data_IF_397418206171
#
_entry.id   IF_397418206171
#
_cell.length_a   1.000
_cell.length_b   1.000
_cell.length_c   1.000
_cell.angle_alpha   90.00
_cell.angle_beta   90.00
_cell.angle_gamma   90.00
#
_symmetry.space_group_name_H-M   'P 1'
#
loop_
_entity.id
_entity.type
_entity.pdbx_description
1 polymer ?
#
# COMPACT_ATOMS: atom_id res chain seq x y z
N UNK A 1 22.18 -24.64 -27.74
CA UNK A 1 21.48 -25.20 -26.75
C UNK A 1 21.98 -24.59 -25.06
N UNK A 2 21.42 -23.55 -24.35
CA UNK A 2 21.98 -22.72 -23.20
C UNK A 2 22.03 -23.76 -22.42
N UNK A 3 22.59 -23.87 -21.50
CA UNK A 3 22.66 -24.60 -20.19
C UNK A 3 22.24 -24.10 -19.32
N UNK A 4 21.09 -25.59 -18.69
CA UNK A 4 20.29 -25.40 -17.87
C UNK A 4 20.94 -24.21 -16.26
N UNK A 5 22.15 -24.47 -16.12
CA UNK A 5 22.93 -24.11 -14.83
C UNK A 5 22.90 -22.73 -15.04
N UNK A 6 22.79 -22.31 -16.20
CA UNK A 6 23.09 -20.66 -16.48
C UNK A 6 21.46 -19.96 -16.11
N UNK A 7 20.38 -20.33 -16.36
CA UNK A 7 19.12 -20.02 -16.38
C UNK A 7 19.02 -19.99 -14.78
N UNK A 8 19.69 -21.15 -14.00
CA UNK A 8 19.75 -20.94 -12.60
C UNK A 8 20.27 -19.83 -11.93
N UNK A 9 21.33 -19.93 -12.39
CA UNK A 9 22.29 -18.70 -11.85
C UNK A 9 21.09 -16.56 -11.74
N UNK A 10 21.32 -16.93 -13.00
CA UNK A 10 20.22 -15.56 -13.48
C UNK A 10 18.78 -15.37 -12.20
N UNK A 11 18.04 -16.73 -12.28
CA UNK A 11 17.12 -17.00 -11.51
C UNK A 11 17.37 -16.67 -9.65
N UNK A 12 18.40 -16.78 -9.45
CA UNK A 12 18.59 -16.62 -8.18
C UNK A 12 19.15 -15.22 -7.42
N UNK A 13 20.11 -14.66 -8.83
CA UNK A 13 20.52 -13.05 -8.28
C UNK A 13 18.44 -12.15 -8.09
N UNK A 14 17.75 -12.50 -8.83
CA UNK A 14 16.38 -11.64 -9.06
C UNK A 14 15.61 -11.72 -7.45
N UNK A 15 16.22 -12.38 -6.78
CA UNK A 15 15.05 -12.44 -5.44
C UNK A 15 15.33 -11.35 -4.29
N UNK A 16 14.10 -10.87 -4.37
CA UNK A 16 14.33 -9.15 -3.20
C UNK A 16 15.18 -9.92 -1.89
N UNK A 17 15.87 -9.14 -1.12
CA UNK A 17 16.36 -9.18 0.23
C UNK A 17 15.66 -8.82 1.04
N UNK A 18 15.77 -9.59 2.09
CA UNK A 18 15.50 -9.96 3.34
C UNK A 18 15.03 -8.39 3.65
N UNK A 19 13.97 -7.81 4.08
CA UNK A 19 13.34 -6.56 4.47
C UNK A 19 13.74 -6.48 6.06
N UNK A 20 15.19 -5.27 6.25
CA UNK A 20 15.37 -5.25 7.69
C UNK A 20 14.25 -4.86 8.69
N UNK A 21 14.22 -5.84 9.36
CA UNK A 21 12.76 -5.48 10.54
C UNK A 21 13.26 -4.13 11.63
N UNK A 22 12.08 -3.30 11.57
CA UNK A 22 12.62 -1.88 12.55
C UNK A 22 12.15 -2.03 13.66
N UNK A 23 13.80 -1.70 14.31
CA UNK A 23 13.86 -1.59 16.32
C UNK A 23 12.70 -0.54 16.31
N UNK A 24 11.53 -0.87 17.00
CA UNK A 24 10.88 -0.33 17.79
C UNK A 24 11.47 1.02 18.74
N UNK A 25 10.80 1.94 19.18
CA UNK A 25 11.36 3.12 20.06
C UNK A 25 11.40 2.18 21.21
N UNK A 26 12.50 1.97 22.46
CA UNK A 26 12.35 1.74 23.66
C UNK A 26 12.01 2.96 24.80
N UNK A 27 10.70 2.48 25.39
CA UNK A 27 10.28 3.26 25.84
C UNK A 27 10.99 2.96 27.41
N UNK A 28 11.64 3.89 27.98
CA UNK A 28 12.45 3.72 29.26
C UNK A 28 11.65 4.65 30.45
N UNK A 29 11.01 3.82 30.98
CA UNK A 29 10.02 4.61 32.15
C UNK A 29 10.65 5.62 33.06
N UNK A 30 9.84 6.18 33.43
CA UNK A 30 10.37 7.31 34.56
C UNK A 30 10.67 6.69 35.71
N UNK A 31 11.54 7.26 36.68
CA UNK A 31 11.09 7.06 38.17
C UNK A 31 11.62 8.32 38.87
N UNK A 32 11.18 8.92 40.07
CA UNK A 32 11.11 10.12 40.86
C UNK A 32 12.45 9.73 41.71
N UNK A 33 12.32 11.39 42.69
CA UNK A 33 12.24 12.05 43.63
C UNK A 33 13.90 12.95 43.89
N UNK A 34 13.58 14.04 44.13
CA UNK A 34 14.58 15.13 44.77
C UNK A 34 15.59 14.54 45.58
N UNK A 35 16.43 15.31 45.79
CA UNK A 35 16.91 16.22 47.17
C UNK A 35 18.51 16.62 47.00
N UNK A 36 18.40 17.90 47.96
CA UNK A 36 19.81 18.51 48.26
C UNK A 36 20.72 19.39 47.56
N UNK A 37 20.60 20.45 48.02
CA UNK A 37 21.20 21.95 47.81
C UNK A 37 22.25 21.58 48.36
N UNK A 38 23.24 22.60 49.12
CA UNK A 38 23.62 24.28 48.58
C UNK A 38 24.31 24.53 48.00
N UNK A 39 25.07 25.56 47.43
CA UNK A 39 26.38 26.40 47.97
C UNK A 39 26.77 27.03 46.40
N UNK A 40 27.48 27.90 46.57
CA UNK A 40 28.23 29.36 46.52
C UNK A 40 29.51 29.08 45.40
N UNK A 41 29.04 29.62 44.21
CA UNK A 41 29.61 30.79 43.90
C UNK A 41 31.33 30.40 43.59
N UNK A 42 31.74 30.54 41.95
CA UNK A 42 32.75 30.98 41.50
C UNK A 42 32.73 31.38 39.79
N UNK A 43 32.72 32.63 39.43
CA UNK A 43 33.30 33.07 38.52
C UNK A 43 34.58 32.50 37.81
N UNK A 44 35.19 32.80 37.20
CA UNK A 44 34.61 33.82 35.63
C UNK A 44 35.63 33.11 34.23
N UNK A 45 35.22 33.76 33.65
CA UNK A 45 35.88 34.15 31.94
C UNK A 45 36.48 32.99 31.09
N UNK A 46 35.58 33.08 29.72
CA UNK A 46 36.24 33.17 28.84
C UNK A 46 35.11 34.06 27.66
N UNK A 47 35.01 35.12 27.00
CA UNK A 47 34.12 35.68 26.48
C UNK A 47 35.24 36.58 25.71
N UNK A 48 35.68 36.62 25.07
CA UNK A 48 36.24 37.20 23.33
C UNK A 48 37.04 36.33 22.64
N UNK A 49 36.22 35.54 21.70
CA UNK A 49 36.97 35.28 20.58
C UNK A 49 35.96 34.96 19.50
N UNK A 50 34.47 35.11 19.71
CA UNK A 50 33.66 34.63 18.06
C UNK A 50 32.68 35.79 18.22
N UNK A 51 33.04 36.94 17.84
CA UNK A 51 32.31 38.17 17.65
C UNK A 51 32.99 39.04 16.73
N UNK A 52 33.40 38.41 15.16
CA UNK A 52 33.92 39.39 14.62
C UNK A 52 33.42 39.04 12.89
N UNK A 53 32.62 37.76 13.08
CA UNK A 53 32.20 37.23 11.09
C UNK A 53 30.87 36.58 11.26
N UNK A 54 29.85 37.58 11.89
CA UNK A 54 28.59 37.19 11.41
C UNK A 54 27.94 38.66 10.89
N UNK A 55 28.66 39.58 10.56
CA UNK A 55 27.55 40.48 10.78
C UNK A 55 27.39 40.94 8.22
N UNK A 56 28.18 40.06 7.79
CA UNK A 56 27.87 39.64 6.32
C UNK A 56 26.32 38.84 6.27
N UNK A 57 25.93 37.97 7.19
CA UNK A 57 24.42 37.85 6.26
C UNK A 57 23.33 39.12 6.85
N UNK A 58 23.07 39.83 6.03
CA UNK A 58 22.15 40.42 5.88
C UNK A 58 20.24 39.38 6.16
N UNK A 59 19.57 40.00 6.82
CA UNK A 59 18.95 39.22 7.06
C UNK A 59 17.93 38.45 5.87
N UNK A 60 18.07 37.12 5.94
CA UNK A 60 17.18 36.42 4.95
C UNK A 60 15.85 36.62 4.98
N UNK A 61 15.16 37.03 4.48
CA UNK A 61 13.34 37.33 4.64
C UNK A 61 13.21 35.74 3.57
N UNK A 62 12.59 35.40 4.79
CA UNK A 62 11.87 33.90 4.22
C UNK A 62 10.69 34.68 3.72
N UNK A 63 10.60 34.37 2.18
CA UNK A 63 9.39 34.81 1.37
C UNK A 63 8.17 34.31 2.61
N UNK A 64 6.58 35.58 2.85
CA UNK A 64 5.74 35.03 3.53
C UNK A 64 5.43 33.60 3.72
N UNK A 65 4.92 32.69 4.15
CA UNK A 65 4.52 31.38 3.66
C UNK A 65 3.17 31.49 3.11
N UNK A 66 3.12 31.25 1.92
CA UNK A 66 2.23 30.73 1.16
C UNK A 66 0.83 30.96 1.67
N UNK A 67 0.20 32.44 1.54
CA UNK A 67 -1.31 32.19 2.53
C UNK A 67 -2.06 31.35 2.84
N UNK A 68 -2.70 30.82 3.82
CA UNK A 68 -4.04 29.43 3.78
C UNK A 68 -4.74 30.07 2.54
N UNK A 69 -4.83 31.07 1.83
CA UNK A 69 -5.57 31.13 0.81
C UNK A 69 -5.52 30.02 -0.52
N UNK A 70 -4.23 29.89 -0.77
CA UNK A 70 -3.86 28.63 -1.72
C UNK A 70 -4.00 27.70 -1.11
N UNK A 71 -4.34 27.03 -0.08
CA UNK A 71 -5.11 25.86 0.91
C UNK A 71 -6.35 25.58 0.53
N UNK A 72 -6.74 27.16 1.09
CA UNK A 72 -8.58 27.11 0.75
C UNK A 72 -8.87 26.87 -0.87
N UNK A 73 -8.21 27.37 -1.94
CA UNK A 73 -8.64 27.41 -3.24
C UNK A 73 -8.32 25.71 -3.24
N UNK A 74 -7.48 25.17 -3.12
CA UNK A 74 -7.29 23.13 -2.92
C UNK A 74 -8.69 22.89 -2.56
N UNK A 75 -9.11 23.40 -1.27
CA UNK A 75 -9.64 22.97 -0.22
C UNK A 75 -11.59 23.06 -0.82
N UNK A 76 -11.16 23.90 -1.98
CA UNK A 76 -13.20 24.11 -2.97
C UNK A 76 -12.59 23.35 -4.51
N UNK A 77 -13.12 22.27 -4.29
CA UNK A 77 -13.10 21.28 -4.98
C UNK A 77 -14.42 22.17 -6.33
N UNK A 78 -13.58 22.26 -7.10
CA UNK A 78 -14.20 22.50 -8.84
C UNK A 78 -15.69 21.36 -9.28
N UNK A 79 -17.19 22.36 -9.19
CA UNK A 79 -18.03 21.54 -9.38
C UNK A 79 -17.55 19.68 -10.47
N UNK A 80 -16.35 19.94 -11.31
CA UNK A 80 -16.51 18.82 -12.36
C UNK A 80 -15.15 17.56 -11.59
N UNK A 81 -14.37 18.25 -10.21
CA UNK A 81 -13.85 17.77 -9.52
C UNK A 81 -14.65 16.53 -8.09
N UNK A 82 -15.81 17.73 -7.82
CA UNK A 82 -16.56 16.89 -7.02
C UNK A 82 -17.46 16.00 -7.54
N UNK A 83 -18.07 16.32 -9.22
CA UNK A 83 -18.69 15.07 -9.51
C UNK A 83 -18.14 14.14 -9.64
N UNK A 84 -16.45 13.84 -10.12
CA UNK A 84 -15.75 12.74 -10.61
C UNK A 84 -15.68 12.21 -8.63
N UNK A 85 -15.36 12.86 -7.70
CA UNK A 85 -15.28 12.08 -6.45
C UNK A 85 -16.41 11.95 -6.09
N UNK A 86 -17.72 12.03 -6.56
CA UNK A 86 -19.31 11.62 -6.71
C UNK A 86 -19.46 10.26 -6.94
N UNK A 87 -19.03 10.09 -8.36
CA UNK A 87 -19.00 9.24 -9.13
C UNK A 87 -18.20 8.05 -8.70
N UNK A 88 -17.22 8.87 -8.28
CA UNK A 88 -15.90 7.10 -7.51
C UNK A 88 -16.61 6.88 -6.58
N UNK A 89 -16.80 7.32 -5.12
CA UNK A 89 -17.57 7.34 -3.89
C UNK A 89 -18.64 6.54 -3.94
N UNK A 90 -19.87 6.81 -5.66
CA UNK A 90 -20.55 5.99 -5.51
C UNK A 90 -20.29 4.95 -5.73
N UNK A 91 -19.30 4.27 -6.89
CA UNK A 91 -19.43 2.94 -7.19
C UNK A 91 -17.83 2.32 -6.71
N UNK A 92 -17.26 2.71 -6.39
CA UNK A 92 -16.05 1.87 -6.00
C UNK A 92 -16.49 0.62 -4.64
N UNK A 93 -17.64 0.84 -3.95
CA UNK A 93 -17.80 -0.73 -3.19
C UNK A 93 -18.36 -1.39 -4.17
N UNK A 94 -19.07 -0.92 -5.54
CA UNK A 94 -19.38 -2.51 -6.21
C UNK A 94 -18.26 -2.88 -6.94
N UNK A 95 -16.94 -2.28 -6.93
CA UNK A 95 -15.38 -3.09 -7.79
C UNK A 95 -15.14 -3.97 -6.96
N UNK A 96 -14.76 -5.25 -7.40
CA UNK A 96 -13.66 -6.54 -6.38
C UNK A 96 -12.77 -6.62 -7.27
N UNK A 97 -11.67 -7.22 -6.72
CA UNK A 97 -10.23 -8.14 -7.12
C UNK A 97 -10.99 -9.50 -7.32
N UNK A 98 -10.29 -9.96 -8.88
CA UNK A 98 -10.09 -11.33 -9.15
C UNK A 98 -9.23 -12.10 -9.23
N UNK A 99 -8.98 -12.83 -8.13
CA UNK A 99 -7.67 -13.65 -8.33
C UNK A 99 -7.58 -14.91 -8.41
N UNK A 100 -7.36 -15.00 -9.90
CA UNK A 100 -6.76 -16.58 -10.55
C UNK A 100 -5.77 -17.45 -9.17
N UNK A 101 -6.38 -18.64 -8.78
CA UNK A 101 -5.62 -19.49 -7.91
C UNK A 101 -5.24 -20.83 -8.58
N UNK A 102 -3.73 -20.95 -8.54
CA UNK A 102 -3.54 -22.53 -9.45
C UNK A 102 -2.85 -23.01 -8.05
N UNK A 103 -3.84 -24.50 -8.43
CA UNK A 103 -3.40 -25.64 -7.70
C UNK A 103 -1.73 -26.13 -7.96
N UNK A 104 -0.84 -26.07 -7.04
CA UNK A 104 0.24 -26.60 -7.60
C UNK A 104 0.84 -27.58 -6.21
N UNK A 105 1.40 -29.17 -6.67
CA UNK A 105 1.76 -29.58 -5.87
C UNK A 105 3.47 -29.32 -5.75
N UNK A 106 3.44 -29.52 -4.29
CA UNK A 106 4.96 -28.64 -3.78
C UNK A 106 5.96 -30.02 -3.77
N UNK A 107 6.94 -30.18 -4.48
CA UNK A 107 8.20 -31.30 -4.98
C UNK A 107 8.72 -32.34 -3.34
N UNK A 108 8.80 -31.13 -2.49
CA UNK A 108 9.15 -31.44 -1.44
C UNK A 108 8.77 -31.84 -0.46
N UNK A 109 7.36 -31.12 -0.32
CA UNK A 109 6.25 -31.84 0.58
C UNK A 109 5.30 -32.44 0.46
N UNK A 110 5.17 -32.78 -0.86
CA UNK A 110 3.80 -33.43 -1.69
C UNK A 110 2.51 -32.92 -1.31
N UNK A 111 2.44 -31.47 -0.56
CA UNK A 111 1.29 -30.65 -0.27
C UNK A 111 0.61 -30.19 -1.14
N UNK A 112 -0.25 -30.04 -1.61
CA UNK A 112 -0.94 -29.14 -2.14
C UNK A 112 -1.38 -27.77 -1.96
N UNK A 113 -0.52 -26.51 -2.85
CA UNK A 113 -0.46 -25.14 -2.79
C UNK A 113 -1.26 -24.67 -3.61
N UNK A 114 -1.81 -23.19 -3.21
CA UNK A 114 -2.77 -22.35 -3.75
C UNK A 114 -1.70 -21.21 -4.15
N UNK A 115 -0.98 -21.44 -5.61
CA UNK A 115 -0.52 -20.26 -6.00
C UNK A 115 -1.39 -19.02 -6.97
N UNK A 116 -1.38 -18.02 -6.41
CA UNK A 116 -2.07 -16.79 -7.47
C UNK A 116 -1.08 -16.82 -9.18
N UNK A 117 -2.02 -17.16 -9.93
CA UNK A 117 -1.30 -17.24 -11.31
C UNK A 117 -1.36 -16.04 -11.84
N UNK A 118 -2.54 -15.38 -11.77
CA UNK A 118 -3.15 -13.91 -12.01
C UNK A 118 -3.81 -12.90 -11.18
N UNK A 119 -4.11 -11.79 -11.55
CA UNK A 119 -5.31 -10.75 -10.71
C UNK A 119 -5.74 -9.86 -12.05
N UNK A 120 -6.97 -9.83 -11.70
CA UNK A 120 -7.80 -8.80 -12.84
C UNK A 120 -9.02 -8.38 -11.85
N UNK A 121 -9.73 -7.23 -12.48
CA UNK A 121 -11.13 -7.04 -11.57
C UNK A 121 -12.16 -7.41 -12.24
N UNK A 122 -13.23 -7.14 -11.42
CA UNK A 122 -14.57 -7.50 -11.65
C UNK A 122 -15.65 -6.37 -10.67
N UNK A 123 -17.06 -6.13 -11.31
CA UNK A 123 -17.46 -5.48 -10.33
C UNK A 123 -19.25 -6.60 -10.28
N UNK A 124 -19.80 -6.02 -9.14
CA UNK A 124 -20.93 -6.91 -8.55
C UNK A 124 -22.24 -6.54 -9.85
N UNK A 125 -22.42 -7.42 -10.21
CA UNK A 125 -24.04 -6.76 -11.34
C UNK A 125 -25.26 -7.17 -10.88
N UNK A 126 -25.66 -7.72 -9.47
CA UNK A 126 -26.86 -8.04 -8.74
C UNK A 126 -26.63 -7.84 -7.51
N UNK A 127 -27.85 -8.27 -6.94
CA UNK A 127 -28.17 -8.16 -5.30
C UNK A 127 -27.53 -9.66 -5.15
N UNK A 128 -27.65 -10.74 -6.15
CA UNK A 128 -27.57 -12.34 -5.84
C UNK A 128 -25.99 -12.40 -5.55
N UNK A 129 -25.16 -11.62 -5.89
CA UNK A 129 -24.02 -11.41 -5.73
C UNK A 129 -23.62 -12.48 -7.28
N UNK A 130 -23.36 -11.88 -8.56
CA UNK A 130 -23.09 -12.52 -9.41
C UNK A 130 -22.25 -11.14 -9.85
N UNK A 131 -21.13 -11.38 -10.06
CA UNK A 131 -20.14 -10.66 -10.51
C UNK A 131 -19.22 -10.86 -11.98
N UNK A 132 -19.30 -9.64 -12.59
CA UNK A 132 -18.81 -9.64 -14.20
C UNK A 132 -17.39 -9.53 -14.18
N UNK A 133 -16.51 -10.23 -14.97
CA UNK A 133 -15.12 -10.11 -15.14
C UNK A 133 -15.25 -10.25 -16.25
N UNK A 134 -13.74 -9.99 -17.04
CA UNK A 134 -13.03 -10.54 -18.22
C UNK A 134 -12.80 -12.16 -18.79
N UNK A 135 -12.87 -13.04 -19.67
CA UNK A 135 -12.61 -14.26 -19.33
C UNK A 135 -11.58 -14.55 -19.58
N UNK A 136 -10.55 -13.86 -19.50
CA UNK A 136 -8.94 -14.10 -19.82
C UNK A 136 -8.33 -13.88 -18.49
N UNK A 137 -9.16 -13.21 -17.48
CA UNK A 137 -8.72 -13.20 -15.90
C UNK A 137 -9.02 -14.60 -15.04
N UNK A 138 -10.05 -15.37 -15.59
CA UNK A 138 -10.46 -16.43 -14.85
C UNK A 138 -10.13 -17.54 -15.93
N UNK A 139 -8.46 -17.62 -16.73
CA UNK A 139 -8.87 -18.16 -17.80
C UNK A 139 -7.86 -19.44 -17.23
N UNK A 140 -7.79 -20.73 -17.51
CA UNK A 140 -6.86 -21.84 -16.61
C UNK A 140 -7.02 -21.53 -15.38
N UNK A 141 -7.79 -20.99 -14.77
CA UNK A 141 -7.84 -20.72 -13.25
C UNK A 141 -8.26 -22.09 -12.61
N UNK A 142 -7.87 -22.96 -11.22
CA UNK A 142 -8.08 -23.89 -10.48
C UNK A 142 -9.21 -23.83 -9.89
N UNK A 143 -8.81 -22.35 -8.96
CA UNK A 143 -9.93 -21.72 -8.12
C UNK A 143 -9.73 -20.29 -8.37
N UNK A 144 -10.77 -19.48 -8.02
CA UNK A 144 -11.30 -18.56 -8.43
C UNK A 144 -11.81 -17.26 -6.97
N UNK A 145 -10.93 -16.55 -6.79
CA UNK A 145 -10.83 -15.72 -5.47
C UNK A 145 -11.67 -14.59 -5.90
N UNK A 146 -12.95 -13.50 -5.10
CA UNK A 146 -12.90 -12.38 -5.43
C UNK A 146 -12.95 -11.60 -3.65
N UNK A 147 -12.03 -10.71 -3.86
CA UNK A 147 -11.84 -9.74 -2.92
C UNK A 147 -12.90 -8.74 -2.74
N UNK A 148 -13.47 -8.19 -1.94
CA UNK A 148 -14.60 -7.06 -1.76
C UNK A 148 -13.39 -5.89 -1.46
N UNK A 149 -14.14 -4.39 -1.61
CA UNK A 149 -13.44 -3.17 -1.26
C UNK A 149 -13.12 -3.42 0.06
N UNK A 150 -13.55 -3.78 1.09
CA UNK A 150 -13.33 -4.11 2.50
C UNK A 150 -12.08 -5.41 2.59
N UNK A 151 -11.80 -5.75 2.39
CA UNK A 151 -10.81 -7.10 2.59
C UNK A 151 -11.18 -8.18 2.26
N UNK A 152 -12.97 -8.45 2.57
CA UNK A 152 -13.49 -9.79 2.46
C UNK A 152 -13.09 -10.72 1.32
N UNK A 153 -12.92 -11.56 1.28
CA UNK A 153 -12.57 -12.74 0.28
C UNK A 153 -13.81 -13.77 0.42
N UNK A 154 -13.71 -14.10 -0.88
CA UNK A 154 -14.74 -15.44 -1.03
C UNK A 154 -14.51 -16.34 -2.24
N UNK A 155 -14.37 -17.53 -2.06
CA UNK A 155 -14.58 -18.60 -3.10
C UNK A 155 -15.69 -18.24 -4.13
N UNK A 156 -15.43 -18.36 -5.22
CA UNK A 156 -16.28 -17.98 -6.71
C UNK A 156 -16.51 -19.18 -7.59
N UNK A 157 -17.76 -19.29 -7.91
CA UNK A 157 -17.83 -20.33 -8.88
C UNK A 157 -18.39 -19.55 -10.47
N UNK A 158 -17.65 -20.20 -11.48
CA UNK A 158 -17.81 -19.78 -12.91
C UNK A 158 -19.59 -20.02 -13.14
N UNK A 159 -20.69 -19.04 -13.72
CA UNK A 159 -22.01 -19.34 -13.79
C UNK A 159 -21.93 -19.42 -15.13
N UNK A 160 -21.09 -18.62 -16.14
CA UNK A 160 -21.42 -18.39 -17.51
C UNK A 160 -19.84 -17.55 -18.08
N UNK A 161 -19.46 -18.20 -19.51
CA UNK A 161 -18.68 -17.62 -20.22
C UNK A 161 -19.07 -16.98 -21.69
N UNK A 162 -18.51 -15.87 -22.21
CA UNK A 162 -18.42 -15.49 -23.65
C UNK A 162 -17.21 -15.37 -23.97
N UNK A 163 -16.27 -16.68 -24.85
CA UNK A 163 -14.91 -16.47 -24.91
C UNK A 163 -14.67 -15.31 -25.89
N UNK A 164 -15.31 -15.31 -27.44
CA UNK A 164 -15.12 -14.51 -28.45
C UNK A 164 -15.60 -12.95 -27.56
N UNK A 165 -16.08 -12.57 -27.12
CA UNK A 165 -16.23 -11.27 -25.79
C UNK A 165 -15.73 -11.10 -25.29
N UNK A 166 -15.02 -12.18 -24.35
CA UNK A 166 -13.88 -12.11 -22.99
C UNK A 166 -14.89 -11.26 -22.15
N UNK A 167 -15.50 -11.81 -22.04
CA UNK A 167 -17.07 -12.15 -20.97
C UNK A 167 -16.99 -13.00 -20.04
N UNK A 168 -17.01 -13.24 -19.21
CA UNK A 168 -17.48 -13.86 -17.43
C UNK A 168 -18.17 -13.73 -16.49
N UNK A 169 -19.12 -14.43 -16.10
CA UNK A 169 -20.17 -14.68 -15.00
C UNK A 169 -19.32 -15.17 -13.66
N UNK A 170 -19.00 -14.79 -12.45
CA UNK A 170 -19.31 -15.65 -11.28
C UNK A 170 -20.24 -15.27 -10.42
N UNK A 171 -20.16 -16.10 -9.71
CA UNK A 171 -21.06 -16.12 -8.36
C UNK A 171 -20.09 -16.24 -7.36
N UNK A 172 -20.07 -15.86 -6.38
CA UNK A 172 -18.85 -15.48 -4.97
C UNK A 172 -18.68 -14.75 -4.07
N UNK A 173 -20.50 -13.51 -4.19
CA UNK A 173 -20.62 -13.01 -2.58
C UNK A 173 -22.04 -13.82 -2.76
N UNK A 174 -21.59 -13.88 -1.18
CA UNK A 174 -23.05 -14.09 -0.23
C UNK A 174 -23.02 -12.69 0.44
N UNK A 175 -24.66 -12.38 0.25
CA UNK A 175 -24.75 -10.95 0.93
C UNK A 175 -25.77 -11.03 1.48
#
# INVERSE_FOLDING_TARGET
>A
MQDNKEIQLQQQQQQPRPRGVPEGPGAQQAAPAQSGGPATRAAAVVAAAAVTLASLLGPVSLPPPLAPAAAEARARLTPEEQLTVDVFKRNVPSVVNVTNLAVRRDAFTMNMLEIPQGAGSGFVWDEKGHVVTNYHVIQDASDIQVTALGGDEYSARVIGVDRDKDIAVLQGLDM
#
